data_IF_829421481697
#
_entry.id   IF_829421481697
#
_cell.length_a   1.000
_cell.length_b   1.000
_cell.length_c   1.000
_cell.angle_alpha   90.00
_cell.angle_beta   90.00
_cell.angle_gamma   90.00
#
_symmetry.space_group_name_H-M   'P 1'
#
loop_
_entity.id
_entity.type
_entity.pdbx_description
1 polymer ?
#
# COMPACT_ATOMS: atom_id res chain seq x y z
N UNK A 1 -18.23 -29.46 -0.20
CA UNK A 1 -18.38 -29.14 1.40
C UNK A 1 -17.00 -29.24 2.10
N UNK A 2 -16.25 -30.20 1.35
CA UNK A 2 -15.08 -30.71 1.73
C UNK A 2 -14.03 -30.05 1.67
N UNK A 3 -14.07 -28.95 0.58
CA UNK A 3 -12.82 -28.34 -0.08
C UNK A 3 -13.19 -26.44 0.57
N UNK A 4 -14.16 -26.29 1.56
CA UNK A 4 -14.62 -25.08 1.94
C UNK A 4 -14.32 -24.71 3.48
N UNK A 5 -14.53 -26.06 3.74
CA UNK A 5 -13.78 -26.24 5.04
C UNK A 5 -12.33 -26.22 5.18
N UNK A 6 -11.57 -26.47 4.44
CA UNK A 6 -10.10 -26.59 4.24
C UNK A 6 -9.23 -24.88 3.87
N UNK A 7 -10.47 -24.24 2.91
CA UNK A 7 -9.91 -23.06 2.20
C UNK A 7 -10.33 -22.02 3.88
N UNK A 8 -11.14 -22.08 4.53
CA UNK A 8 -11.60 -21.34 5.72
C UNK A 8 -10.27 -21.89 6.95
N UNK A 9 -10.23 -22.77 7.10
CA UNK A 9 -8.90 -23.09 7.77
C UNK A 9 -7.46 -22.87 7.03
N UNK A 10 -7.57 -22.56 6.42
CA UNK A 10 -6.01 -21.93 5.40
C UNK A 10 -5.93 -20.59 6.03
N UNK A 11 -7.10 -19.94 5.46
CA UNK A 11 -7.18 -18.29 5.54
C UNK A 11 -7.23 -17.86 7.06
N UNK A 12 -8.08 -18.94 8.24
CA UNK A 12 -7.22 -18.78 9.48
C UNK A 12 -5.75 -19.02 9.69
N UNK A 13 -5.17 -19.79 9.22
CA UNK A 13 -3.45 -19.91 9.49
C UNK A 13 -2.79 -18.87 8.43
N UNK A 14 -3.41 -18.74 7.41
CA UNK A 14 -2.71 -17.55 6.73
C UNK A 14 -2.84 -16.29 7.89
N UNK A 15 -4.15 -15.64 8.32
CA UNK A 15 -4.62 -14.34 9.32
C UNK A 15 -3.23 -14.66 10.19
N UNK A 16 -3.16 -15.69 10.88
CA UNK A 16 -2.27 -15.72 12.04
C UNK A 16 -1.27 -15.22 11.56
N UNK A 17 -0.35 -16.16 10.78
CA UNK A 17 0.91 -15.62 10.35
C UNK A 17 1.43 -14.38 9.68
N UNK A 18 0.38 -13.69 9.40
CA UNK A 18 0.56 -12.20 8.51
C UNK A 18 0.36 -11.75 10.12
N UNK A 19 -0.53 -11.62 10.97
CA UNK A 19 -0.70 -11.08 12.24
C UNK A 19 0.55 -11.17 13.02
N UNK A 20 1.29 -12.44 13.50
CA UNK A 20 2.32 -12.91 14.00
C UNK A 20 3.27 -12.56 13.40
N UNK A 21 3.72 -12.36 12.05
CA UNK A 21 4.68 -11.66 11.45
C UNK A 21 4.89 -10.08 11.82
N UNK A 22 3.79 -9.51 11.99
CA UNK A 22 3.81 -8.02 11.57
C UNK A 22 4.29 -7.93 13.26
N UNK A 23 3.76 -8.50 14.53
CA UNK A 23 3.73 -8.29 15.97
C UNK A 23 5.23 -8.57 15.98
N UNK A 24 5.85 -9.39 15.38
CA UNK A 24 7.44 -10.31 15.56
C UNK A 24 8.10 -8.92 14.98
N UNK A 25 7.94 -8.62 14.09
CA UNK A 25 9.24 -7.73 13.60
C UNK A 25 8.66 -6.42 13.98
N UNK A 26 7.72 -5.68 14.01
CA UNK A 26 7.31 -4.79 14.63
C UNK A 26 8.05 -4.13 16.55
N UNK A 27 7.80 -5.73 17.31
CA UNK A 27 8.07 -5.51 18.77
C UNK A 27 10.04 -5.99 17.83
N UNK A 28 10.14 -6.79 17.50
CA UNK A 28 11.58 -6.51 17.17
C UNK A 28 11.98 -5.21 16.97
N UNK A 29 11.82 -4.50 15.99
CA UNK A 29 12.24 -3.16 15.57
C UNK A 29 12.14 -1.66 16.67
N UNK A 30 11.38 -2.51 17.62
CA UNK A 30 10.66 -1.29 18.57
C UNK A 30 11.62 -1.44 19.92
N UNK A 31 12.03 -2.57 20.57
CA UNK A 31 12.93 -2.86 21.25
C UNK A 31 14.45 -2.68 21.07
N UNK A 32 14.78 -2.27 19.84
CA UNK A 32 16.15 -2.01 20.26
C UNK A 32 16.77 -0.08 20.44
N UNK A 33 17.26 -0.25 21.19
CA UNK A 33 17.97 0.68 21.99
C UNK A 33 18.35 2.16 21.11
N UNK A 34 19.09 1.66 20.28
CA UNK A 34 20.16 2.33 19.52
C UNK A 34 19.19 3.06 18.31
N UNK A 35 18.91 4.33 18.28
CA UNK A 35 17.72 4.85 17.58
C UNK A 35 18.91 4.78 15.90
N UNK A 36 19.42 4.65 15.35
CA UNK A 36 20.02 4.69 14.13
C UNK A 36 20.54 3.06 13.56
N UNK A 37 21.08 2.19 14.92
CA UNK A 37 20.39 0.73 14.27
C UNK A 37 18.54 0.40 14.03
N UNK A 38 18.22 1.15 14.86
CA UNK A 38 17.33 0.91 14.93
C UNK A 38 16.43 1.16 13.47
N UNK A 39 16.53 2.20 13.20
CA UNK A 39 16.51 3.14 11.54
C UNK A 39 16.86 1.99 10.71
N UNK A 40 18.06 1.68 10.59
CA UNK A 40 18.87 0.60 9.81
C UNK A 40 17.75 -0.76 9.17
N UNK A 41 17.60 -1.41 10.75
CA UNK A 41 16.78 -2.62 10.55
C UNK A 41 15.69 -2.50 10.05
N UNK A 42 14.79 -0.75 10.45
CA UNK A 42 13.02 -1.11 9.65
C UNK A 42 13.71 -1.12 8.51
N UNK A 43 14.54 -0.24 7.74
CA UNK A 43 15.04 0.09 6.18
C UNK A 43 14.94 -1.38 5.38
N UNK A 44 16.20 -2.55 6.28
CA UNK A 44 16.11 -2.94 6.11
C UNK A 44 15.04 -4.25 5.62
N UNK A 45 13.91 -4.31 7.03
CA UNK A 45 13.11 -5.21 7.51
C UNK A 45 12.23 -4.80 5.84
N UNK A 46 11.47 -3.25 5.45
CA UNK A 46 10.54 -2.72 4.56
C UNK A 46 11.11 -3.45 3.08
N UNK A 47 12.87 -3.22 3.02
CA UNK A 47 13.16 -3.55 1.40
C UNK A 47 12.91 -5.44 1.58
N UNK A 48 13.05 -5.99 2.37
CA UNK A 48 13.02 -7.58 2.50
C UNK A 48 11.44 -7.84 2.26
N UNK A 49 10.90 -7.17 3.32
CA UNK A 49 9.13 -7.33 2.73
C UNK A 49 8.33 -6.77 1.34
N UNK A 50 8.93 -5.73 0.67
CA UNK A 50 8.55 -5.28 -0.39
C UNK A 50 9.53 -6.10 -1.30
N UNK A 51 10.58 -6.60 -1.57
CA UNK A 51 11.38 -7.79 -1.96
C UNK A 51 10.51 -8.95 -2.39
N UNK A 52 9.97 -9.65 -1.28
CA UNK A 52 8.92 -10.56 -0.88
C UNK A 52 7.81 -10.40 -1.89
N UNK A 53 7.07 -9.35 -1.77
CA UNK A 53 5.72 -8.85 -2.32
C UNK A 53 5.89 -8.79 -4.02
N UNK A 54 7.18 -8.08 -3.82
CA UNK A 54 7.74 -7.65 -5.65
C UNK A 54 7.67 -9.50 -6.49
N UNK A 55 8.56 -10.28 -5.55
CA UNK A 55 8.24 -11.48 -6.26
C UNK A 55 7.42 -12.57 -6.43
N UNK A 56 6.32 -12.17 -5.41
CA UNK A 56 4.91 -13.32 -5.01
C UNK A 56 4.28 -12.47 -6.29
N UNK A 57 4.16 -11.23 -6.63
CA UNK A 57 3.78 -10.72 -7.65
C UNK A 57 4.15 -10.78 -8.95
N UNK A 58 5.52 -11.29 -9.29
CA UNK A 58 6.17 -11.51 -10.72
C UNK A 58 5.49 -12.83 -10.74
N UNK A 59 5.67 -13.76 -9.87
CA UNK A 59 5.22 -14.99 -9.90
C UNK A 59 3.80 -14.87 -10.47
N UNK A 60 2.71 -14.61 -9.55
CA UNK A 60 1.64 -14.02 -10.25
C UNK A 60 1.22 -13.87 -11.79
N UNK A 61 2.15 -12.64 -12.17
CA UNK A 61 1.69 -12.37 -13.19
C UNK A 61 2.45 -13.53 -14.46
N UNK A 62 3.91 -14.16 -13.75
CA UNK A 62 4.16 -15.48 -14.92
C UNK A 62 3.09 -16.36 -14.99
N UNK A 63 2.60 -16.77 -13.84
CA UNK A 63 1.45 -18.18 -13.56
C UNK A 63 0.29 -17.73 -14.34
N UNK A 64 -0.50 -16.82 -14.22
CA UNK A 64 -1.65 -16.53 -14.54
C UNK A 64 -1.70 -15.93 -16.33
N UNK A 65 -0.78 -15.05 -16.57
CA UNK A 65 -0.54 -14.23 -17.37
C UNK A 65 -1.57 -12.92 -17.59
N UNK A 66 -1.49 -12.34 -18.72
CA UNK A 66 -1.60 -11.00 -18.88
C UNK A 66 -3.03 -10.96 -19.61
N UNK A 67 -3.88 -11.56 -19.88
CA UNK A 67 -4.89 -11.86 -20.83
C UNK A 67 -5.74 -11.54 -19.42
N UNK A 68 -7.05 -10.91 -20.32
CA UNK A 68 -8.19 -10.40 -19.45
C UNK A 68 -8.29 -9.55 -18.18
N UNK A 69 -9.34 -9.18 -17.71
CA UNK A 69 -9.34 -8.38 -16.78
C UNK A 69 -8.57 -8.43 -15.59
N UNK A 70 -8.43 -9.62 -14.83
CA UNK A 70 -7.95 -10.10 -13.75
C UNK A 70 -6.49 -10.15 -14.18
N UNK A 71 -5.92 -10.39 -15.35
CA UNK A 71 -4.50 -10.84 -15.63
C UNK A 71 -3.68 -9.35 -15.68
N UNK A 72 -4.26 -8.56 -16.06
CA UNK A 72 -4.07 -7.10 -16.11
C UNK A 72 -3.99 -6.42 -15.22
N UNK A 73 -5.10 -6.69 -14.01
CA UNK A 73 -5.68 -6.01 -12.65
C UNK A 73 -4.16 -6.87 -11.70
N UNK A 74 -3.44 -7.45 -11.96
CA UNK A 74 -2.85 -8.33 -11.16
C UNK A 74 -1.27 -8.11 -11.72
N UNK A 75 -0.99 -7.54 -13.23
CA UNK A 75 0.64 -6.85 -13.66
C UNK A 75 0.32 -5.78 -13.14
N UNK A 76 -1.19 -4.78 -12.98
CA UNK A 76 -1.06 -3.05 -12.85
C UNK A 76 -0.55 -3.60 -10.91
N UNK A 77 -1.20 -4.28 -10.15
CA UNK A 77 -0.86 -4.60 -8.64
C UNK A 77 1.01 -4.74 -8.70
N UNK A 78 1.40 -5.98 -9.77
CA UNK A 78 2.75 -5.95 -9.80
C UNK A 78 3.29 -5.26 -9.99
N UNK A 79 3.60 -3.92 -11.04
CA UNK A 79 3.85 -2.98 -11.83
C UNK A 79 4.22 -1.61 -10.34
N UNK A 80 2.82 -1.41 -9.85
CA UNK A 80 3.03 -0.59 -8.75
C UNK A 80 3.89 -0.80 -7.10
N UNK A 81 3.44 -2.26 -6.90
CA UNK A 81 4.34 -2.97 -5.88
C UNK A 81 5.67 -2.56 -6.09
N UNK A 82 6.37 -3.26 -7.81
CA UNK A 82 7.66 -2.95 -7.95
C UNK A 82 8.04 -1.71 -7.93
N UNK A 83 7.47 -0.93 -8.01
CA UNK A 83 7.80 0.62 -8.11
C UNK A 83 8.17 1.12 -7.10
N UNK A 84 7.48 1.16 -5.58
CA UNK A 84 7.05 1.41 -4.67
C UNK A 84 8.35 0.32 -4.06
N UNK A 85 8.42 -0.86 -4.08
CA UNK A 85 9.77 -1.75 -3.72
C UNK A 85 11.35 -0.65 -4.42
N UNK A 86 10.89 -0.48 -5.56
CA UNK A 86 12.22 0.33 -6.12
C UNK A 86 12.59 1.72 -6.01
N UNK A 87 11.59 2.12 -5.40
CA UNK A 87 11.92 3.91 -4.50
C UNK A 87 12.68 3.42 -3.15
N UNK A 88 12.23 2.10 -2.31
CA UNK A 88 12.83 1.64 -0.97
C UNK A 88 13.74 1.95 -0.81
N UNK A 89 14.22 0.25 -1.97
CA UNK A 89 16.09 0.13 -2.52
C UNK A 89 16.87 1.43 -2.85
N UNK A 90 16.35 2.04 -3.57
CA UNK A 90 17.06 4.09 -3.93
C UNK A 90 17.16 4.50 -1.87
N UNK A 91 16.00 4.38 -1.02
CA UNK A 91 16.46 4.92 0.56
C UNK A 91 17.35 4.25 1.51
N UNK A 92 17.33 2.87 0.77
CA UNK A 92 18.30 1.84 1.32
C UNK A 92 20.17 2.42 0.74
N UNK A 93 20.06 2.33 -0.30
CA UNK A 93 21.30 2.71 -0.73
C UNK A 93 21.65 3.90 -0.19
N UNK A 94 20.76 5.01 -0.19
CA UNK A 94 20.83 6.09 -0.04
C UNK A 94 21.58 6.35 2.13
N UNK A 95 20.50 5.51 2.29
CA UNK A 95 21.33 5.48 3.66
C UNK A 95 22.09 4.77 4.14
N UNK A 96 22.23 3.42 3.39
CA UNK A 96 23.46 2.53 3.89
C UNK A 96 25.13 3.40 2.75
N UNK A 97 24.75 3.73 1.64
CA UNK A 97 25.74 3.52 0.67
C UNK A 97 26.14 5.47 0.63
N UNK A 98 25.11 5.87 0.78
CA UNK A 98 25.30 7.82 0.45
C UNK A 98 25.41 8.31 1.84
N UNK A 99 24.92 7.88 3.03
CA UNK A 99 24.79 8.03 4.27
C UNK A 99 24.05 9.44 4.59
N UNK A 100 22.84 9.09 4.10
CA UNK A 100 21.74 10.41 4.10
C UNK A 100 20.71 9.63 4.60
N UNK A 101 20.24 10.32 5.33
CA UNK A 101 19.45 9.98 6.43
C UNK A 101 17.69 10.03 5.82
N UNK A 102 17.40 11.25 5.08
CA UNK A 102 16.34 11.61 4.87
C UNK A 102 16.61 12.48 3.61
N UNK A 103 15.76 12.09 2.54
CA UNK A 103 15.96 13.66 1.52
C UNK A 103 14.80 14.71 2.04
N UNK A 104 15.54 15.70 2.34
CA UNK A 104 14.42 16.90 2.43
C UNK A 104 13.74 17.65 1.21
N UNK A 105 13.79 17.11 -0.21
CA UNK A 105 13.43 17.44 -1.52
C UNK A 105 12.93 16.31 -2.25
N UNK A 106 12.10 16.81 -3.56
CA UNK A 106 11.79 15.58 -4.07
C UNK A 106 12.88 14.78 -4.81
N UNK A 107 13.18 13.39 -4.79
CA UNK A 107 13.98 12.82 -5.81
C UNK A 107 13.28 12.32 -6.79
N UNK A 108 14.26 11.62 -7.68
CA UNK A 108 14.05 10.47 -8.61
C UNK A 108 13.01 9.27 -7.61
N UNK A 109 13.08 8.88 -6.35
CA UNK A 109 12.80 7.82 -5.84
C UNK A 109 11.05 8.44 -5.81
N UNK A 110 11.07 9.87 -5.25
CA UNK A 110 9.23 10.19 -5.43
C UNK A 110 8.63 10.12 -6.59
N UNK A 111 9.38 9.95 -7.44
CA UNK A 111 8.65 10.06 -9.21
C UNK A 111 8.46 8.12 -9.21
N UNK A 112 9.11 7.08 -8.26
CA UNK A 112 9.08 5.92 -8.63
C UNK A 112 7.60 5.71 -7.66
N UNK A 113 7.70 6.02 -6.23
CA UNK A 113 6.29 6.34 -5.37
C UNK A 113 5.33 6.35 -6.10
N UNK A 114 5.05 7.69 -6.82
CA UNK A 114 3.98 8.69 -7.56
C UNK A 114 3.35 7.66 -8.99
N UNK A 115 4.52 7.09 -9.53
CA UNK A 115 4.34 5.85 -10.46
C UNK A 115 3.58 4.43 -9.60
N UNK A 116 4.01 4.21 -8.81
CA UNK A 116 3.33 3.42 -8.03
C UNK A 116 1.91 3.07 -8.00
N UNK A 117 1.81 4.55 -7.36
CA UNK A 117 0.14 4.65 -7.00
C UNK A 117 -1.18 4.82 -8.31
N UNK A 118 -0.24 5.43 -9.47
CA UNK A 118 -0.76 5.34 -10.92
C UNK A 118 -1.52 3.87 -10.92
N UNK A 119 -0.70 2.91 -10.88
CA UNK A 119 -0.78 1.74 -11.24
C UNK A 119 -1.78 0.87 -9.91
N UNK A 120 -1.36 0.79 -8.66
CA UNK A 120 -2.29 0.33 -7.78
C UNK A 120 -3.95 1.31 -7.77
N UNK A 121 -3.81 2.21 -8.17
CA UNK A 121 -5.53 2.93 -8.39
C UNK A 121 -6.17 2.17 -9.57
N UNK A 122 -5.30 1.89 -10.59
CA UNK A 122 -5.49 0.78 -11.53
C UNK A 122 -6.00 -0.73 -11.28
N UNK A 123 -5.12 -0.87 -10.72
CA UNK A 123 -5.51 -2.32 -9.74
C UNK A 123 -6.93 -2.76 -9.10
N UNK A 124 -7.17 -1.45 -8.09
CA UNK A 124 -8.29 -1.62 -7.48
C UNK A 124 -9.91 -0.97 -8.33
N UNK A 125 -9.55 0.45 -9.19
CA UNK A 125 -10.57 0.06 -10.35
C UNK A 125 -10.77 -1.17 -10.99
N UNK A 126 -9.82 -1.89 -11.44
CA UNK A 126 -9.89 -3.21 -12.05
C UNK A 126 -10.89 -3.91 -11.01
N UNK A 127 -10.50 -4.40 -10.24
CA UNK A 127 -11.36 -5.45 -8.68
C UNK A 127 -13.31 -3.99 -9.17
N UNK A 128 -13.53 -2.63 -9.10
CA UNK A 128 -14.18 -2.31 -8.60
C UNK A 128 -15.29 -2.50 -9.33
N UNK A 129 -14.72 -2.78 -11.02
CA UNK A 129 -15.59 -3.01 -12.13
C UNK A 129 -16.33 -4.42 -12.26
N UNK A 130 -15.33 -5.86 -11.59
CA UNK A 130 -15.78 -6.55 -11.01
C UNK A 130 -17.06 -7.00 -10.26
N UNK A 131 -16.81 -6.48 -9.31
CA UNK A 131 -17.80 -6.19 -8.11
C UNK A 131 -19.09 -5.72 -7.96
N UNK A 132 -20.33 -6.31 -7.96
CA UNK A 132 -21.23 -5.84 -7.67
C UNK A 132 -21.63 -4.97 -6.50
N UNK A 133 -22.07 -3.70 -6.54
CA UNK A 133 -22.55 -2.78 -5.10
C UNK A 133 -23.50 -3.22 -4.55
N UNK A 134 -24.02 -4.26 -3.72
CA UNK A 134 -24.76 -4.25 -3.11
C UNK A 134 -26.14 -3.46 -2.85
N UNK A 135 -25.06 -2.86 -1.95
CA UNK A 135 -26.37 -1.11 -1.04
C UNK A 135 -25.25 0.15 -1.39
N UNK A 136 -25.75 0.46 -2.47
CA UNK A 136 -24.92 1.72 -2.78
C UNK A 136 -25.28 2.86 -1.61
N UNK A 137 -26.62 2.90 -1.11
CA UNK A 137 -26.86 4.21 -0.41
C UNK A 137 -25.80 3.98 1.24
N UNK A 138 -25.23 2.73 1.71
CA UNK A 138 -24.67 2.28 2.69
C UNK A 138 -23.14 2.54 2.45
N UNK A 139 -22.75 2.10 1.41
CA UNK A 139 -20.87 2.57 0.22
C UNK A 139 -21.26 4.11 0.33
N UNK A 140 -22.02 4.40 -0.12
CA UNK A 140 -21.75 6.11 -0.33
C UNK A 140 -21.59 6.91 0.94
N UNK A 141 -22.83 6.42 2.05
CA UNK A 141 -22.69 7.01 3.15
C UNK A 141 -21.16 7.18 3.72
N UNK A 142 -20.58 5.45 4.12
CA UNK A 142 -19.34 5.42 4.56
C UNK A 142 -18.23 6.15 3.88
N UNK A 143 -18.23 5.46 2.52
CA UNK A 143 -17.05 6.69 1.53
C UNK A 143 -17.23 7.73 1.70
N UNK A 144 -18.73 8.55 2.01
CA UNK A 144 -18.46 10.16 1.95
C UNK A 144 -18.29 10.60 3.22
N UNK A 145 -18.47 9.64 4.89
CA UNK A 145 -18.29 9.75 5.74
C UNK A 145 -16.80 9.89 6.23
N UNK A 146 -15.47 8.90 5.10
CA UNK A 146 -14.02 8.73 5.19
C UNK A 146 -13.41 10.18 4.27
N UNK A 147 -14.34 10.28 3.37
CA UNK A 147 -13.76 11.77 2.44
C UNK A 147 -13.61 13.36 3.62
N UNK A 148 -14.83 13.26 3.96
CA UNK A 148 -14.99 14.21 4.88
C UNK A 148 -14.07 14.12 6.17
N UNK A 149 -14.11 12.86 6.66
CA UNK A 149 -12.87 12.66 7.93
C UNK A 149 -11.49 12.91 7.65
N UNK A 150 -11.11 12.44 6.52
CA UNK A 150 -10.06 12.56 5.63
C UNK A 150 -9.53 14.29 5.42
N UNK A 151 -10.40 14.77 4.38
CA UNK A 151 -10.52 16.02 4.50
C UNK A 151 -9.91 17.07 6.06
N UNK A 152 -10.84 16.79 6.76
CA UNK A 152 -10.90 17.60 8.73
C UNK A 152 -9.31 17.02 8.66
N UNK A 153 -8.78 15.99 8.85
CA UNK A 153 -7.58 15.15 9.67
C UNK A 153 -6.63 16.26 8.65
N UNK A 154 -6.39 16.30 7.33
CA UNK A 154 -5.41 17.08 6.96
C UNK A 154 -5.57 18.56 6.55
N UNK A 155 -6.56 18.94 6.84
CA UNK A 155 -6.77 20.68 7.33
C UNK A 155 -6.74 21.10 8.51
N UNK A 156 -6.87 19.99 9.84
CA UNK A 156 -6.31 20.41 10.68
C UNK A 156 -5.10 20.24 11.11
N UNK A 157 -4.41 19.19 10.31
CA UNK A 157 -2.81 19.29 10.56
C UNK A 157 -1.77 20.65 10.17
N UNK A 158 -2.66 21.28 9.52
CA UNK A 158 -1.95 22.72 8.83
C UNK A 158 -2.25 24.13 10.01
N UNK A 159 -3.11 23.22 11.30
CA UNK A 159 -3.32 24.17 12.46
C UNK A 159 -3.12 24.02 13.48
N UNK A 160 -1.88 24.61 14.20
CA UNK A 160 -1.93 26.16 14.04
C UNK A 160 -1.04 26.45 12.41
N UNK A 161 -1.66 27.78 11.62
CA UNK A 161 -0.87 27.70 10.75
C UNK A 161 0.99 28.08 11.32
N UNK A 162 1.25 26.90 10.58
CA UNK A 162 3.12 27.13 11.26
C UNK A 162 3.07 28.96 10.99
N UNK A 163 4.10 29.51 11.81
CA UNK A 163 4.59 30.87 12.02
C UNK A 163 5.14 31.23 10.62
N UNK A 164 5.56 30.42 9.30
CA UNK A 164 6.25 30.44 7.89
C UNK A 164 4.91 30.98 7.35
N UNK A 165 3.67 30.88 7.72
CA UNK A 165 2.67 31.61 6.73
C UNK A 165 2.27 32.85 7.51
N UNK A 166 2.12 32.70 9.16
CA UNK A 166 1.32 34.08 9.76
C UNK A 166 2.54 35.17 9.36
N UNK A 167 3.97 35.50 8.90
CA UNK A 167 4.83 36.53 9.15
C UNK A 167 4.70 37.09 8.05
N UNK A 168 4.01 37.90 7.56
CA UNK A 168 3.18 39.26 6.73
C UNK A 168 4.59 40.14 7.10
N UNK A 169 5.05 40.54 6.02
CA UNK A 169 5.71 41.96 5.86
C UNK A 169 6.18 41.91 4.50
N UNK A 170 6.60 41.14 3.78
CA UNK A 170 7.20 40.25 2.29
C UNK A 170 6.57 39.43 2.46
N UNK A 171 6.11 38.69 1.57
CA UNK A 171 6.14 37.73 0.27
C UNK A 171 7.15 37.52 -0.36
N UNK A 172 8.57 37.14 0.14
CA UNK A 172 9.90 36.41 -0.59
C UNK A 172 9.30 34.82 -0.16
N UNK A 173 8.33 34.64 -1.15
CA UNK A 173 8.46 33.51 -1.44
C UNK A 173 9.27 32.95 -2.69
N UNK A 174 10.32 34.09 -3.10
CA UNK A 174 11.76 33.47 -3.37
C UNK A 174 12.86 33.43 -2.48
N UNK A 175 12.72 34.26 -1.06
CA UNK A 175 13.69 33.24 0.16
C UNK A 175 13.60 32.15 0.74
N UNK A 176 11.85 31.72 1.41
CA UNK A 176 11.70 30.95 1.63
C UNK A 176 11.24 29.73 1.04
N UNK A 177 11.46 29.96 -0.34
CA UNK A 177 11.49 28.60 -1.06
C UNK A 177 10.52 27.62 -0.27
N UNK A 178 8.77 27.75 -0.30
CA UNK A 178 8.42 26.85 -0.51
C UNK A 178 8.40 25.67 -1.75
N UNK A 179 9.04 24.83 -1.86
CA UNK A 179 9.66 23.75 -2.84
C UNK A 179 8.40 23.13 -3.50
N UNK A 180 8.83 22.88 -4.51
CA UNK A 180 7.47 21.80 -5.39
C UNK A 180 7.73 20.37 -4.51
N UNK A 181 8.39 20.13 -3.78
CA UNK A 181 8.52 19.09 -2.54
C UNK A 181 7.12 19.50 -1.51
N UNK A 182 7.13 20.52 -0.83
CA UNK A 182 6.46 20.92 -0.06
C UNK A 182 4.61 20.77 -0.33
N UNK A 183 4.51 21.00 -1.88
CA UNK A 183 3.28 20.92 -2.45
C UNK A 183 3.08 19.30 -2.92
N UNK A 184 4.20 18.79 -3.37
CA UNK A 184 3.71 17.41 -3.49
C UNK A 184 3.84 15.92 -2.12
N UNK A 185 4.50 16.81 -1.50
CA UNK A 185 4.02 16.18 0.24
C UNK A 185 2.58 16.30 0.79
N UNK A 186 2.33 17.65 1.12
CA UNK A 186 1.17 18.38 1.96
C UNK A 186 0.08 18.30 0.65
N UNK A 187 0.15 17.63 -0.48
CA UNK A 187 -1.42 18.03 -1.22
C UNK A 187 -1.04 16.75 -2.38
N UNK A 188 -0.89 16.52 -3.05
CA UNK A 188 -0.18 15.30 -3.80
C UNK A 188 -0.50 14.32 -3.57
N UNK A 189 0.31 13.74 -2.12
CA UNK A 189 -0.21 12.45 -1.57
C UNK A 189 -1.45 12.86 -0.85
N UNK A 190 -1.73 12.97 0.35
CA UNK A 190 -3.10 12.72 0.43
C UNK A 190 -4.53 12.64 -0.45
N UNK A 191 -4.11 13.24 -1.33
CA UNK A 191 -4.74 13.15 -2.79
C UNK A 191 -5.00 11.84 -3.57
N UNK A 192 -3.61 10.97 -3.60
CA UNK A 192 -3.08 10.11 -4.17
C UNK A 192 -3.79 9.03 -2.84
N UNK A 193 -4.02 9.31 -1.93
CA UNK A 193 -4.08 8.38 -0.30
C UNK A 193 -5.53 8.21 -0.74
N UNK A 194 -6.28 9.24 -0.92
CA UNK A 194 -8.01 8.94 -1.37
C UNK A 194 -8.37 8.48 -1.84
N UNK A 195 -7.32 8.46 -3.35
CA UNK A 195 -7.70 7.57 -4.71
C UNK A 195 -7.10 5.82 -4.45
N UNK A 196 -6.58 6.03 -3.44
CA UNK A 196 -6.57 4.39 -3.03
C UNK A 196 -7.15 3.94 -1.81
N UNK A 197 -7.56 5.13 -0.92
CA UNK A 197 -8.83 4.10 0.38
C UNK A 197 -10.00 4.42 0.01
N UNK A 198 -10.61 5.44 -1.13
CA UNK A 198 -11.75 5.50 -1.63
C UNK A 198 -11.88 3.97 -2.25
N UNK A 199 -11.38 3.56 -3.06
CA UNK A 199 -11.74 2.24 -3.81
C UNK A 199 -11.47 1.20 -3.10
N UNK A 200 -10.25 0.98 -1.98
CA UNK A 200 -10.24 0.32 -0.92
C UNK A 200 -11.47 -0.45 -0.31
N UNK A 201 -12.15 0.83 0.53
CA UNK A 201 -13.44 0.77 1.44
C UNK A 201 -14.54 0.19 0.44
N UNK A 202 -14.56 0.66 -0.93
CA UNK A 202 -15.44 0.04 -1.53
C UNK A 202 -15.83 -1.24 -1.92
N UNK A 203 -14.23 -1.60 -2.38
CA UNK A 203 -14.10 -3.31 -2.02
C UNK A 203 -14.58 -4.14 -1.12
N UNK A 204 -14.00 -3.11 0.00
CA UNK A 204 -13.99 -4.61 1.33
C UNK A 204 -15.84 -3.99 1.76
N UNK A 205 -16.39 -2.79 1.80
CA UNK A 205 -17.98 -3.15 1.55
C UNK A 205 -18.86 -3.90 0.65
N UNK A 206 -18.12 -4.23 -0.49
CA UNK A 206 -19.09 -5.02 -1.11
C UNK A 206 -18.60 -6.42 -1.61
N UNK A 207 -17.90 -6.57 -1.16
CA UNK A 207 -16.82 -8.13 -1.52
C UNK A 207 -17.99 -9.10 -1.47
N UNK A 208 -18.25 -10.66 -2.15
CA UNK A 208 -18.99 -11.31 -1.56
C UNK A 208 -18.04 -12.77 -0.97
N UNK A 209 -18.90 -13.73 -0.71
CA UNK A 209 -18.18 -14.85 -0.01
C UNK A 209 -17.51 -15.92 -0.74
N UNK A 210 -17.01 -15.58 -1.69
CA UNK A 210 -16.11 -16.32 -2.79
C UNK A 210 -14.63 -16.22 -2.65
N UNK A 211 -14.14 -17.41 -1.41
CA UNK A 211 -12.63 -17.22 -0.90
C UNK A 211 -11.95 -17.26 -2.37
N UNK A 212 -11.73 -17.28 -3.21
CA UNK A 212 -10.61 -17.42 -4.28
C UNK A 212 -10.39 -16.29 -4.82
N UNK A 213 -11.44 -15.24 -5.31
CA UNK A 213 -10.93 -14.26 -5.79
C UNK A 213 -11.40 -12.60 -4.29
N UNK A 214 -11.85 -13.04 -3.13
CA UNK A 214 -12.23 -12.15 -2.37
C UNK A 214 -11.23 -12.13 -1.10
N UNK A 215 -10.52 -13.13 -0.94
CA UNK A 215 -9.31 -13.09 0.01
C UNK A 215 -8.44 -11.93 -0.41
N UNK A 216 -7.75 -12.27 -1.77
CA UNK A 216 -6.67 -11.29 -2.39
C UNK A 216 -7.25 -9.91 -2.32
N UNK A 217 -8.17 -9.95 -2.40
CA UNK A 217 -8.49 -8.61 -3.02
C UNK A 217 -8.83 -7.73 -1.57
N UNK A 218 -9.52 -8.56 -0.61
CA UNK A 218 -10.04 -7.68 0.80
C UNK A 218 -8.28 -8.02 1.10
N UNK A 219 -7.69 -8.61 1.32
CA UNK A 219 -5.75 -8.68 1.55
C UNK A 219 -5.11 -7.37 1.35
N UNK A 220 -5.32 -7.36 -0.15
CA UNK A 220 -4.62 -5.97 -0.99
C UNK A 220 -5.69 -4.89 -0.60
N UNK A 221 -6.30 -4.29 -0.24
CA UNK A 221 -7.57 -3.38 0.01
C UNK A 221 -6.97 -2.85 1.66
N UNK A 222 -6.90 -4.11 2.14
CA UNK A 222 -6.49 -3.75 4.06
C UNK A 222 -4.73 -3.31 3.83
N UNK A 223 -4.02 -3.51 2.72
CA UNK A 223 -2.74 -3.53 2.68
C UNK A 223 -2.29 -1.88 2.29
N UNK A 224 -3.37 -1.27 1.38
CA UNK A 224 -3.17 -0.27 0.65
C UNK A 224 -3.96 1.15 1.67
N UNK A 225 -4.71 0.75 2.39
CA UNK A 225 -5.41 1.29 3.60
C UNK A 225 -4.45 1.41 4.73
N UNK A 226 -3.68 0.59 4.86
CA UNK A 226 -2.47 0.88 5.93
C UNK A 226 -1.43 1.54 5.26
N UNK A 227 -1.01 1.50 4.09
CA UNK A 227 0.37 1.89 3.80
C UNK A 227 -0.80 3.46 3.54
N UNK A 228 -1.44 4.20 3.34
CA UNK A 228 -2.32 5.31 3.09
C UNK A 228 -2.79 6.02 4.48
N UNK A 229 -2.84 5.00 5.69
CA UNK A 229 -2.85 5.71 7.04
C UNK A 229 -0.87 6.33 7.71
N UNK A 230 -0.15 5.01 7.09
CA UNK A 230 1.66 5.55 7.47
C UNK A 230 1.73 7.00 6.74
N UNK A 231 1.22 7.23 5.01
CA UNK A 231 1.68 8.71 4.59
C UNK A 231 0.96 9.79 5.16
N UNK A 232 -0.30 9.31 5.55
CA UNK A 232 -0.75 10.50 6.15
C UNK A 232 0.05 11.09 7.58
N UNK A 233 0.24 9.68 8.66
CA UNK A 233 0.76 9.73 9.52
C UNK A 233 2.46 10.37 9.29
N UNK A 234 3.23 10.24 8.30
CA UNK A 234 4.32 10.69 8.10
C UNK A 234 4.25 12.41 7.36
N UNK A 235 3.16 12.49 6.93
CA UNK A 235 2.93 13.58 6.32
C UNK A 235 2.61 14.46 7.33
N UNK A 236 1.72 14.40 8.38
CA UNK A 236 1.59 15.08 9.45
C UNK A 236 2.43 15.63 10.38
N UNK A 237 3.97 14.35 10.67
CA UNK A 237 4.97 14.71 11.40
C UNK A 237 5.97 15.23 10.76
N UNK A 238 6.22 15.05 9.14
CA UNK A 238 6.47 16.24 8.85
C UNK A 238 6.39 17.38 8.35
N UNK A 239 5.15 17.83 8.30
CA UNK A 239 4.46 19.46 8.69
C UNK A 239 4.71 20.04 10.17
N UNK A 240 4.53 18.93 10.95
CA UNK A 240 5.05 19.24 12.30
C UNK A 240 6.41 19.74 12.68
N UNK A 241 7.60 19.49 11.48
CA UNK A 241 8.76 19.58 11.62
C UNK A 241 9.38 18.60 12.38
N UNK A 242 9.04 18.02 12.49
CA UNK A 242 9.31 15.78 13.47
C UNK A 242 9.10 14.90 12.60
N UNK A 243 9.11 15.39 11.22
CA UNK A 243 9.66 14.34 10.20
C UNK A 243 10.77 12.89 11.39
N UNK A 244 10.00 12.12 11.26
CA UNK A 244 10.47 10.72 11.89
C UNK A 244 10.20 9.63 10.84
N UNK A 245 10.94 8.63 10.15
CA UNK A 245 10.64 7.31 9.54
C UNK A 245 9.72 6.57 10.80
N UNK A 246 9.93 6.63 12.08
CA UNK A 246 9.23 5.77 12.93
C UNK A 246 8.23 6.79 13.39
N UNK A 247 6.91 6.22 13.49
CA UNK A 247 6.84 4.65 14.08
C UNK A 247 6.00 4.15 12.28
N UNK A 248 5.62 5.24 11.36
CA UNK A 248 5.15 5.35 9.94
C UNK A 248 6.06 3.98 9.34
N UNK A 249 7.26 3.73 9.23
CA UNK A 249 8.03 2.68 8.51
C UNK A 249 7.46 1.53 8.96
N UNK A 250 6.87 1.34 10.58
CA UNK A 250 6.25 -0.57 10.77
C UNK A 250 5.11 -0.65 10.28
N UNK A 251 4.33 0.98 10.03
CA UNK A 251 3.25 0.39 8.78
C UNK A 251 3.21 0.11 7.53
N UNK A 252 4.54 0.41 6.47
CA UNK A 252 4.76 0.24 5.95
C UNK A 252 5.31 -1.31 5.51
N UNK A 253 6.18 -2.11 6.77
CA UNK A 253 6.47 -3.04 6.80
C UNK A 253 5.43 -3.90 6.71
N UNK A 254 4.35 -3.54 7.74
CA UNK A 254 2.63 -4.32 7.63
C UNK A 254 1.89 -4.14 6.02
N UNK A 255 2.28 -3.46 5.53
CA UNK A 255 1.80 -3.44 4.10
C UNK A 255 2.47 -4.00 3.39
N UNK A 256 3.52 -4.32 3.37
CA UNK A 256 4.26 -5.64 2.54
C UNK A 256 3.64 -7.11 3.09
N UNK A 257 3.82 -6.97 4.24
CA UNK A 257 3.33 -8.36 4.43
C UNK A 257 1.95 -8.80 4.52
N UNK A 258 1.08 -7.93 4.82
CA UNK A 258 -0.09 -8.01 4.23
C UNK A 258 0.00 -7.92 2.48
N UNK A 259 0.63 -7.80 1.64
CA UNK A 259 0.64 -7.47 0.55
C UNK A 259 0.92 -9.14 0.31
N UNK A 260 2.31 -10.03 0.37
CA UNK A 260 2.93 -10.90 0.43
C UNK A 260 1.61 -11.82 1.09
N UNK A 261 0.57 -11.89 2.02
CA UNK A 261 -0.26 -12.32 2.04
C UNK A 261 -1.14 -13.22 0.82
N UNK A 262 -1.71 -11.85 0.49
CA UNK A 262 -2.78 -11.36 -1.13
C UNK A 262 -2.41 -12.56 -1.90
N UNK A 263 -0.47 -11.89 -1.87
CA UNK A 263 -0.23 -12.64 -3.75
C UNK A 263 0.46 -14.28 -3.52
N UNK A 264 0.74 -14.70 -1.94
CA UNK A 264 0.52 -15.90 -1.47
C UNK A 264 -1.13 -16.84 -1.74
N UNK A 265 -2.01 -15.86 -1.72
CA UNK A 265 -3.43 -16.67 -1.66
C UNK A 265 -3.53 -16.97 -3.22
N UNK A 266 -3.53 -15.86 -3.78
CA UNK A 266 -3.74 -15.37 -4.89
C UNK A 266 -2.63 -16.77 -6.07
N UNK A 267 -1.63 -16.72 -5.94
CA UNK A 267 -0.95 -17.84 -6.41
C UNK A 267 -1.36 -19.15 -5.91
N UNK A 268 -1.86 -19.59 -5.35
CA UNK A 268 -1.88 -21.03 -4.44
C UNK A 268 -3.54 -21.15 -4.94
N UNK A 269 -4.28 -20.30 -4.88
CA UNK A 269 -5.78 -20.78 -4.92
C UNK A 269 -6.39 -20.39 -6.25
N UNK A 270 -6.04 -19.79 -6.29
CA UNK A 270 -6.91 -18.86 -7.94
C UNK A 270 -6.34 -19.48 -8.71
N UNK A 271 -4.81 -18.90 -9.00
CA UNK A 271 -3.85 -19.83 -10.39
C UNK A 271 -4.36 -20.75 -10.71
N UNK A 272 -4.13 -22.12 -9.80
CA UNK A 272 -4.02 -23.18 -9.78
C UNK A 272 -4.98 -23.83 -10.60
N UNK A 273 -6.31 -23.39 -9.55
CA UNK A 273 -7.73 -23.67 -9.77
C UNK A 273 -7.99 -23.41 -11.47
N UNK A 274 -7.50 -22.39 -11.96
CA UNK A 274 -7.80 -21.87 -13.43
C UNK A 274 -6.87 -22.48 -14.28
N UNK A 275 -5.47 -22.73 -14.15
CA UNK A 275 -4.99 -23.33 -14.65
C UNK A 275 -5.27 -25.06 -14.48
N UNK A 276 -6.05 -25.35 -13.47
CA UNK A 276 -6.82 -26.44 -13.89
C UNK A 276 -7.57 -27.19 -14.28
N UNK A 277 -8.33 -26.19 -14.74
CA UNK A 277 -9.74 -25.97 -15.31
C UNK A 277 -9.20 -25.64 -16.90
N UNK A 278 -8.51 -24.90 -17.43
CA UNK A 278 -7.87 -24.96 -18.29
C UNK A 278 -7.25 -26.12 -19.19
N UNK A 279 -6.90 -26.88 -18.48
CA UNK A 279 -6.28 -28.38 -18.79
C UNK A 279 -7.25 -29.07 -18.91
N UNK A 280 -8.36 -29.43 -18.24
CA UNK A 280 -9.46 -30.22 -18.23
C UNK A 280 -10.35 -30.03 -19.50
N UNK A 281 -10.31 -28.30 -19.79
CA UNK A 281 -11.01 -28.15 -21.01
C UNK A 281 -10.49 -28.45 -22.54
N UNK A 282 -9.20 -28.35 -22.41
CA UNK A 282 -8.61 -28.36 -23.44
C UNK A 282 -8.26 -30.34 -23.53
N UNK A 283 -8.85 -31.05 -22.76
CA UNK A 283 -8.78 -32.48 -22.64
C UNK A 283 -9.95 -32.85 -23.48
N UNK A 284 -11.19 -32.02 -23.38
CA UNK A 284 -12.45 -32.35 -24.06
C UNK A 284 -12.49 -31.75 -25.49
N UNK A 285 -11.56 -30.88 -25.93
CA UNK A 285 -11.65 -30.31 -26.87
C UNK A 285 -10.62 -31.16 -28.19
N UNK A 286 -9.96 -32.20 -27.75
CA UNK A 286 -8.52 -33.23 -28.30
C UNK A 286 -9.52 -34.23 -28.43
#
# INVERSE_FOLDING_TARGET
MANESNYKKTLKYLIILIVSSIIAVDLFIVLIPDAHTQHAIAIISLNITGATATGLGVIAVLRHGISGSHGKSYLFLTIGIALWFAADLGIMYSYFVLNVDEFKQITLLDMLWLGGYLFLIFHLISIIRTIRIRNLSITLTIISAVIIGFVIVNLVSFLPIPESFLNNGEIDAAKKGYGLSDLVVTILYPILDLCLIVPSITILLNIYREYHHSVPWVLASVSLLVNAIADNGYTNDYINGSASALPWDLFYIADFIIMSGALFWYNRYHITDYISKKNKKNEYIN
#
